data_IF_603107398940
#
_entry.id   IF_603107398940
#
_cell.length_a   1.000
_cell.length_b   1.000
_cell.length_c   1.000
_cell.angle_alpha   90.00
_cell.angle_beta   90.00
_cell.angle_gamma   90.00
#
_symmetry.space_group_name_H-M   'P 1'
#
loop_
_entity.id
_entity.type
_entity.pdbx_description
1 polymer ?
#
# COMPACT_ATOMS: atom_id res chain seq x y z
N UNK A 1 -19.35 -12.52 -0.66
CA UNK A 1 -19.13 -11.25 -1.28
C UNK A 1 -18.06 -11.77 -2.60
N UNK A 2 -18.43 -11.35 -4.11
CA UNK A 2 -17.50 -11.30 -4.93
C UNK A 2 -16.57 -11.04 -4.76
N UNK A 3 -15.38 -11.82 -4.63
CA UNK A 3 -13.81 -12.06 -4.78
C UNK A 3 -13.41 -11.37 -5.83
N UNK A 4 -13.57 -10.29 -6.18
CA UNK A 4 -12.74 -9.96 -7.49
C UNK A 4 -11.65 -10.57 -7.87
N UNK A 5 -12.01 -11.54 -8.84
CA UNK A 5 -11.11 -12.37 -9.33
C UNK A 5 -9.88 -11.24 -9.59
N UNK A 6 -9.08 -11.32 -9.01
CA UNK A 6 -7.30 -10.18 -9.11
C UNK A 6 -6.53 -11.08 -9.99
N UNK A 7 -7.69 -11.22 -11.07
CA UNK A 7 -6.18 -12.03 -12.00
C UNK A 7 -5.29 -11.15 -12.39
N UNK A 8 -4.73 -10.98 -11.54
CA UNK A 8 -3.19 -10.63 -11.92
C UNK A 8 -1.89 -11.11 -11.75
N UNK A 9 -1.79 -10.86 -13.53
CA UNK A 9 -1.15 -11.78 -14.03
C UNK A 9 0.27 -11.66 -13.58
N UNK A 10 1.48 -13.07 -13.17
CA UNK A 10 2.57 -12.74 -12.42
C UNK A 10 3.27 -11.49 -11.88
N UNK A 11 3.35 -11.10 -13.83
CA UNK A 11 4.08 -9.48 -14.00
C UNK A 11 3.39 -8.16 -12.85
N UNK A 12 2.20 -8.67 -12.89
CA UNK A 12 1.47 -7.37 -12.43
C UNK A 12 1.87 -7.27 -10.74
N UNK A 13 1.86 -8.98 -10.29
CA UNK A 13 2.04 -9.19 -8.84
C UNK A 13 3.36 -8.69 -8.43
N UNK A 14 4.36 -8.89 -9.70
CA UNK A 14 6.21 -8.75 -9.28
C UNK A 14 5.99 -7.16 -9.13
N UNK A 15 5.29 -6.20 -10.17
CA UNK A 15 5.32 -4.87 -10.18
C UNK A 15 4.77 -4.23 -8.76
N UNK A 16 3.88 -4.90 -8.53
CA UNK A 16 3.18 -4.37 -6.89
C UNK A 16 3.86 -4.81 -5.35
N UNK A 17 4.44 -6.13 -5.90
CA UNK A 17 5.58 -6.61 -5.26
C UNK A 17 6.57 -5.11 -4.57
N UNK A 18 7.07 -5.26 -5.81
CA UNK A 18 8.12 -4.21 -6.05
C UNK A 18 8.30 -2.49 -5.42
N UNK A 19 7.09 -2.33 -5.91
CA UNK A 19 6.28 -0.78 -5.57
C UNK A 19 5.81 -0.88 -3.74
N UNK A 20 5.35 -1.98 -3.60
CA UNK A 20 5.49 -1.61 -1.96
C UNK A 20 6.80 -1.96 -0.97
N UNK A 21 7.65 -3.06 -1.90
CA UNK A 21 9.07 -2.65 -1.04
C UNK A 21 9.85 -1.45 -1.04
N UNK A 22 9.47 -0.69 -2.38
CA UNK A 22 9.98 0.25 -2.50
C UNK A 22 9.33 1.63 -1.63
N UNK A 23 7.93 1.42 -1.25
CA UNK A 23 7.38 2.43 -0.44
C UNK A 23 7.38 2.16 0.89
N UNK A 24 7.43 0.72 0.79
CA UNK A 24 7.92 0.76 2.37
C UNK A 24 9.22 0.95 3.02
N UNK A 25 10.41 0.75 2.12
CA UNK A 25 11.50 0.99 2.32
C UNK A 25 11.95 2.53 2.87
N UNK A 26 10.90 3.52 1.94
CA UNK A 26 10.96 4.81 2.54
C UNK A 26 10.16 5.47 3.51
N UNK A 27 9.19 4.64 3.84
CA UNK A 27 8.28 4.94 5.59
C UNK A 27 8.52 3.81 6.60
N UNK A 28 8.98 3.16 6.82
CA UNK A 28 9.45 1.87 7.60
C UNK A 28 10.28 2.31 8.88
N UNK A 29 11.05 3.20 8.23
CA UNK A 29 12.02 3.72 9.29
C UNK A 29 11.05 4.65 10.88
N UNK A 30 10.11 5.50 10.19
CA UNK A 30 9.84 5.91 10.55
C UNK A 30 8.40 5.69 11.04
N UNK A 31 7.78 4.54 11.05
CA UNK A 31 6.71 3.97 12.17
C UNK A 31 7.18 2.70 13.11
N UNK A 32 6.20 3.59 14.08
CA UNK A 32 6.33 2.77 15.61
C UNK A 32 6.39 1.28 14.91
N UNK A 33 6.69 0.54 16.07
CA UNK A 33 7.34 -1.11 15.73
C UNK A 33 5.97 -1.92 16.07
N UNK A 34 5.08 -1.13 17.09
CA UNK A 34 3.71 -1.95 17.25
C UNK A 34 2.81 -1.48 16.05
N UNK A 35 2.88 -0.33 15.53
CA UNK A 35 2.08 -0.64 13.94
C UNK A 35 2.63 -0.79 13.04
N UNK A 36 3.14 -1.24 13.16
CA UNK A 36 4.24 -1.97 11.78
C UNK A 36 3.38 -2.80 11.16
N UNK A 37 2.68 -3.76 11.60
CA UNK A 37 2.17 -4.60 10.77
C UNK A 37 0.12 -3.82 10.26
N UNK A 38 -0.36 -3.31 11.44
CA UNK A 38 -1.36 -2.36 11.03
C UNK A 38 -0.97 -1.37 9.55
N UNK A 39 0.40 -1.11 9.99
CA UNK A 39 0.89 0.32 8.77
C UNK A 39 0.84 -0.58 7.47
N UNK A 40 1.51 -1.58 7.46
CA UNK A 40 1.61 -2.41 6.33
C UNK A 40 0.54 -3.12 5.62
N UNK A 41 -0.19 -3.56 6.41
CA UNK A 41 -1.99 -3.56 5.81
C UNK A 41 -2.47 -2.46 4.87
N UNK A 42 -1.80 -1.16 5.47
CA UNK A 42 -2.72 0.00 5.13
C UNK A 42 -1.88 0.53 3.93
N UNK A 43 -0.46 0.18 3.84
CA UNK A 43 0.40 0.93 2.95
C UNK A 43 -0.11 -0.38 1.81
N UNK A 44 -0.44 -1.42 1.57
CA UNK A 44 -0.55 -2.70 0.76
C UNK A 44 -2.12 -2.27 0.04
N UNK A 45 -2.89 -1.76 0.88
CA UNK A 45 -4.50 -1.12 0.05
C UNK A 45 -3.83 -0.06 -0.21
N UNK A 46 -3.62 1.00 -0.23
CA UNK A 46 -3.39 2.09 -0.60
C UNK A 46 -2.96 1.79 -2.48
N UNK A 47 -2.03 0.73 -2.41
CA UNK A 47 -1.03 0.38 -3.64
C UNK A 47 -1.88 -0.58 -4.17
N UNK A 48 -2.73 -1.22 -3.94
CA UNK A 48 -4.02 -2.14 -4.65
C UNK A 48 -5.00 -0.80 -4.72
N UNK A 49 -5.02 -0.35 -4.41
CA UNK A 49 -5.77 1.19 -4.88
C UNK A 49 -5.85 1.68 -5.96
N UNK A 50 -4.83 2.19 -6.17
CA UNK A 50 -3.86 2.56 -7.05
C UNK A 50 -3.50 1.93 -8.14
N UNK A 51 -3.06 0.92 -7.82
CA UNK A 51 -3.31 -0.30 -9.72
C UNK A 51 -4.67 -0.09 -9.82
N UNK A 52 -5.30 -0.46 -9.23
CA UNK A 52 -6.93 -1.13 -9.51
C UNK A 52 -7.45 0.30 -10.19
N UNK A 53 -6.93 1.55 -10.26
CA UNK A 53 -7.49 3.23 -10.69
C UNK A 53 -7.04 2.75 -12.12
N UNK A 54 -5.72 2.31 -12.62
CA UNK A 54 -4.83 2.32 -13.73
C UNK A 54 -4.04 3.47 -13.33
N UNK A 55 -3.55 3.77 -11.93
CA UNK A 55 -2.56 4.52 -11.83
C UNK A 55 -1.20 4.01 -11.21
N UNK A 56 -0.58 3.14 -12.53
CA UNK A 56 0.24 2.20 -12.46
C UNK A 56 1.63 2.85 -12.76
N UNK A 57 1.72 3.75 -13.22
CA UNK A 57 2.58 4.47 -12.96
C UNK A 57 3.25 5.18 -11.40
N UNK A 58 4.52 4.77 -11.29
CA UNK A 58 5.32 5.58 -10.18
C UNK A 58 4.29 5.33 -8.85
N UNK A 59 3.91 3.78 -8.81
CA UNK A 59 3.23 2.88 -7.85
C UNK A 59 3.56 3.45 -6.24
N UNK A 60 4.76 3.37 -6.35
CA UNK A 60 5.48 3.69 -5.08
C UNK A 60 5.22 4.99 -4.23
N UNK A 61 5.70 5.89 -5.51
CA UNK A 61 6.13 7.32 -4.86
C UNK A 61 4.30 7.60 -4.37
N UNK A 62 3.44 7.47 -5.70
CA UNK A 62 2.07 7.80 -4.41
C UNK A 62 1.60 7.37 -3.79
N UNK A 63 1.89 5.51 -3.80
CA UNK A 63 1.60 5.07 -2.36
C UNK A 63 1.96 6.18 -1.49
N UNK A 64 3.23 6.53 -1.58
CA UNK A 64 4.28 7.33 0.01
C UNK A 64 3.54 8.34 -0.09
N UNK A 65 2.94 9.30 -0.86
CA UNK A 65 2.54 10.71 -1.08
C UNK A 65 1.21 10.38 -0.63
N UNK A 66 0.15 9.36 -0.56
CA UNK A 66 -1.20 9.49 -0.20
C UNK A 66 -0.89 8.95 1.14
N UNK A 67 0.12 7.72 1.12
CA UNK A 67 0.30 7.13 2.98
C UNK A 67 0.65 8.87 3.81
N UNK A 68 1.82 9.27 3.97
CA UNK A 68 1.89 10.48 4.10
C UNK A 68 0.66 11.48 4.42
N UNK A 69 0.04 11.39 3.17
CA UNK A 69 -1.15 12.76 3.34
C UNK A 69 -2.79 12.69 3.72
N UNK A 70 -2.51 11.12 4.38
CA UNK A 70 -3.99 10.73 5.18
C UNK A 70 -3.65 11.05 6.85
N UNK A 71 -4.33 12.30 7.12
CA UNK A 71 -4.03 11.90 8.72
C UNK A 71 -4.90 10.55 9.34
N UNK A 72 -3.76 10.05 10.44
CA UNK A 72 -4.21 9.13 11.11
C UNK A 72 -4.96 9.56 12.43
N UNK A 73 -5.95 9.74 12.49
CA UNK A 73 -6.59 9.70 13.95
C UNK A 73 -5.99 8.42 15.02
N UNK A 74 -5.56 8.56 15.50
CA UNK A 74 -5.21 8.12 16.64
C UNK A 74 -6.19 6.94 17.66
N UNK A 75 -6.50 5.96 16.94
CA UNK A 75 -6.92 4.61 17.42
C UNK A 75 -7.93 4.10 16.30
N UNK A 76 -7.85 4.47 15.34
CA UNK A 76 -8.80 4.04 14.35
C UNK A 76 -8.43 2.16 13.89
N UNK A 77 -8.86 1.42 14.45
CA UNK A 77 -9.15 0.03 14.07
C UNK A 77 -8.63 -0.34 12.26
N UNK A 78 -7.63 -1.13 12.25
CA UNK A 78 -7.89 -1.61 10.71
C UNK A 78 -8.96 -2.65 10.41
N UNK A 79 -9.76 -2.03 9.15
CA UNK A 79 -11.49 -2.12 9.06
C UNK A 79 -10.88 -3.78 7.90
#
# INVERSE_FOLDING_TARGET
MPFRDVIAEPNDLAKLSAAFDEAWTAIGPGIDPQARSAERGYLGSIILGLWQLGESDMLAAKAVIKFKGTPREPGQPAA
#
